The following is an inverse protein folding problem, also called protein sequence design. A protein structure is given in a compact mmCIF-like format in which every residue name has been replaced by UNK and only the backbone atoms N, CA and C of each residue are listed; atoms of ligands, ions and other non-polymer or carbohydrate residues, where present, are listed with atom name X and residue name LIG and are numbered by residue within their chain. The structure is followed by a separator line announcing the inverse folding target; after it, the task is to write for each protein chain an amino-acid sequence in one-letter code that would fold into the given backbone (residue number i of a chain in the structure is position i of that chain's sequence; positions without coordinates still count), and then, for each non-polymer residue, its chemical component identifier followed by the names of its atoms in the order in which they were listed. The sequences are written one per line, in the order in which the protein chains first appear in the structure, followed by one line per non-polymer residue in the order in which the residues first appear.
data_IF_496008179904
#
_entry.id   IF_496008179904
#
_cell.length_a   1.000
_cell.length_b   1.000
_cell.length_c   1.000
_cell.angle_alpha   90.00
_cell.angle_beta   90.00
_cell.angle_gamma   90.00
#
_symmetry.space_group_name_H-M   'P 1'
#
loop_
_entity.id
_entity.type
_entity.pdbx_description
1 polymer ?
#
# COMPACT_ATOMS: atom_id res chain seq x y z
N UNK A 1 12.31 -17.31 -15.27
CA UNK A 1 12.44 -15.60 -15.54
C UNK A 1 11.72 -15.17 -14.59
N UNK A 2 12.30 -13.76 -14.16
CA UNK A 2 11.52 -12.87 -13.16
C UNK A 2 9.70 -12.73 -13.46
N UNK A 3 9.18 -12.66 -14.42
CA UNK A 3 7.90 -12.18 -14.61
C UNK A 3 6.89 -13.57 -14.77
N UNK A 4 7.65 -14.98 -14.94
CA UNK A 4 6.67 -16.04 -14.67
C UNK A 4 6.11 -16.08 -13.32
N UNK A 5 6.92 -15.47 -12.05
CA UNK A 5 6.35 -15.47 -10.65
C UNK A 5 5.78 -14.33 -10.84
N UNK A 6 5.14 -13.21 -11.20
CA UNK A 6 4.70 -11.91 -11.43
C UNK A 6 4.22 -11.60 -12.50
N UNK A 7 2.67 -12.56 -12.72
CA UNK A 7 2.37 -12.34 -14.25
C UNK A 7 1.16 -11.40 -14.25
N UNK A 8 1.04 -10.80 -13.32
CA UNK A 8 0.12 -9.79 -12.81
C UNK A 8 1.25 -8.30 -13.60
N UNK A 9 2.50 -8.28 -13.33
CA UNK A 9 3.53 -7.57 -13.90
C UNK A 9 3.54 -6.89 -15.30
N UNK A 10 2.68 -8.19 -16.56
CA UNK A 10 2.19 -8.02 -17.83
C UNK A 10 1.17 -7.74 -18.21
N UNK A 11 0.37 -7.37 -16.71
CA UNK A 11 -1.54 -7.37 -17.30
C UNK A 11 -1.83 -6.45 -16.41
N UNK A 12 -1.68 -5.15 -16.81
CA UNK A 12 -2.01 -3.81 -15.74
C UNK A 12 -3.93 -3.70 -15.88
N UNK A 13 -4.66 -4.54 -16.78
CA UNK A 13 -5.62 -4.39 -16.60
C UNK A 13 -6.09 -5.34 -15.51
N UNK A 14 -5.51 -6.62 -14.93
CA UNK A 14 -5.96 -7.53 -14.35
C UNK A 14 -4.94 -6.96 -12.95
N UNK A 15 -3.77 -6.27 -12.98
CA UNK A 15 -3.65 -5.85 -11.64
C UNK A 15 -4.25 -4.79 -11.24
N UNK A 16 -5.17 -3.67 -11.68
CA UNK A 16 -5.74 -3.24 -11.88
C UNK A 16 -7.15 -3.04 -11.03
N UNK A 17 -7.55 -4.07 -11.85
CA UNK A 17 -8.72 -4.82 -11.17
C UNK A 17 -8.61 -5.56 -9.23
N UNK A 18 -7.31 -5.99 -9.05
CA UNK A 18 -7.24 -6.55 -7.90
C UNK A 18 -6.98 -5.51 -6.49
N UNK A 19 -6.12 -4.67 -7.12
CA UNK A 19 -5.87 -3.26 -6.98
C UNK A 19 -7.12 -2.86 -6.26
N UNK A 20 -7.86 -2.33 -6.79
CA UNK A 20 -9.24 -1.92 -6.58
C UNK A 20 -10.36 -2.79 -5.47
N UNK A 21 -9.91 -3.92 -5.33
CA UNK A 21 -10.68 -5.10 -4.94
C UNK A 21 -9.95 -4.91 -3.27
N UNK A 22 -8.45 -5.12 -3.26
CA UNK A 22 -7.59 -4.93 -1.94
C UNK A 22 -7.46 -3.77 -1.14
N UNK A 23 -7.50 -2.45 -2.15
CA UNK A 23 -7.56 -1.20 -1.66
C UNK A 23 -9.01 -0.94 -0.65
N UNK A 24 -9.69 -1.40 -0.81
CA UNK A 24 -11.47 -1.64 0.16
C UNK A 24 -10.85 -2.43 1.44
N UNK A 25 -10.23 -4.15 0.99
CA UNK A 25 -10.39 -4.62 2.25
C UNK A 25 -9.04 -4.18 3.05
N UNK A 26 -7.78 -3.60 2.65
CA UNK A 26 -7.00 -2.57 3.54
C UNK A 26 -7.55 -1.81 4.15
N UNK A 27 -7.78 -0.81 3.62
CA UNK A 27 -9.15 0.06 4.21
C UNK A 27 -9.69 -0.10 5.40
N UNK A 28 -10.46 -1.22 5.04
CA UNK A 28 -11.79 -1.37 6.22
C UNK A 28 -10.93 -2.48 7.39
N UNK A 29 -9.79 -2.91 7.62
CA UNK A 29 -8.87 -3.50 8.71
C UNK A 29 -7.55 -2.63 8.93
N UNK A 30 -7.70 -1.38 8.90
CA UNK A 30 -6.79 -0.86 9.46
C UNK A 30 -6.64 0.56 9.94
N UNK A 31 -6.10 0.26 11.21
CA UNK A 31 -6.23 1.44 12.52
C UNK A 31 -5.93 2.75 11.39
N UNK A 32 -5.18 2.64 10.82
CA UNK A 32 -4.06 3.64 10.56
C UNK A 32 -4.21 3.60 8.51
N UNK A 33 -4.57 4.49 8.14
CA UNK A 33 -4.07 4.56 7.00
C UNK A 33 -2.94 5.95 6.42
N UNK A 34 -1.91 5.70 5.93
CA UNK A 34 -0.67 6.83 5.27
C UNK A 34 -0.56 6.75 3.70
N UNK A 35 -0.85 8.13 2.87
CA UNK A 35 -0.51 7.81 1.73
C UNK A 35 1.03 8.28 1.93
N UNK A 36 1.86 6.77 1.24
CA UNK A 36 3.38 7.10 0.93
C UNK A 36 4.14 7.88 -0.28
N UNK A 37 2.76 8.32 -1.21
CA UNK A 37 3.31 8.65 -2.68
C UNK A 37 4.41 9.62 -2.22
N UNK A 38 5.36 10.02 -2.49
CA UNK A 38 6.54 11.61 -2.91
C UNK A 38 7.01 11.53 -1.54
N UNK A 39 7.02 10.54 -0.72
CA UNK A 39 8.13 10.71 0.38
C UNK A 39 8.86 9.97 0.57
N UNK A 40 10.24 10.39 0.93
CA UNK A 40 11.07 9.53 1.21
C UNK A 40 11.09 8.30 2.47
N UNK A 41 11.92 7.62 2.35
CA UNK A 41 11.50 6.80 3.68
C UNK A 41 11.47 6.97 4.89
N UNK A 42 12.56 7.88 5.51
CA UNK A 42 12.75 8.71 6.52
C UNK A 42 11.44 9.41 6.88
N UNK A 43 10.88 10.24 6.01
CA UNK A 43 9.68 11.16 5.87
C UNK A 43 8.79 9.58 5.85
N UNK A 44 8.54 8.45 5.87
CA UNK A 44 7.52 7.33 5.85
C UNK A 44 7.61 7.22 7.43
N UNK A 45 8.87 6.86 7.11
CA UNK A 45 8.89 6.27 9.30
C UNK A 45 8.44 7.40 9.80
N UNK A 46 8.32 8.80 9.97
CA UNK A 46 8.38 9.57 11.30
C UNK A 46 7.06 9.95 11.12
N UNK A 47 6.15 9.88 9.77
CA UNK A 47 5.16 10.45 9.93
C UNK A 47 3.82 9.21 10.42
N UNK A 48 4.83 7.39 10.15
CA UNK A 48 3.81 6.55 10.91
C UNK A 48 4.14 6.46 12.34
N UNK A 49 4.99 6.66 12.41
CA UNK A 49 5.45 7.12 14.08
C UNK A 49 4.86 7.45 14.78
N UNK A 50 4.31 9.00 14.48
CA UNK A 50 3.40 10.01 14.90
C UNK A 50 1.95 9.33 14.62
N UNK A 51 1.47 9.33 13.77
CA UNK A 51 0.01 8.46 13.87
C UNK A 51 -0.08 7.53 14.62
N UNK A 52 0.65 6.69 14.67
CA UNK A 52 0.78 5.43 16.15
C UNK A 52 0.63 5.79 17.56
N UNK A 53 1.54 6.80 17.50
CA UNK A 53 1.46 7.23 18.56
C UNK A 53 0.04 8.33 19.20
N UNK A 54 -0.69 8.17 18.54
CA UNK A 54 -1.73 9.05 18.73
C UNK A 54 -3.11 8.32 18.83
N UNK A 55 -2.49 7.03 18.76
CA UNK A 55 -3.63 5.68 18.65
C UNK A 55 -3.14 4.87 19.91
N UNK A 56 -2.75 4.90 20.58
CA UNK A 56 -2.12 4.42 21.67
C UNK A 56 -1.97 5.34 23.31
#
# INVERSE_FOLDING_TARGET
AKLAKRPLFADEKKAKTLYKERKKAYKKLADVVVDVEKMSLDEQIDLIAKKCKSIL
#
